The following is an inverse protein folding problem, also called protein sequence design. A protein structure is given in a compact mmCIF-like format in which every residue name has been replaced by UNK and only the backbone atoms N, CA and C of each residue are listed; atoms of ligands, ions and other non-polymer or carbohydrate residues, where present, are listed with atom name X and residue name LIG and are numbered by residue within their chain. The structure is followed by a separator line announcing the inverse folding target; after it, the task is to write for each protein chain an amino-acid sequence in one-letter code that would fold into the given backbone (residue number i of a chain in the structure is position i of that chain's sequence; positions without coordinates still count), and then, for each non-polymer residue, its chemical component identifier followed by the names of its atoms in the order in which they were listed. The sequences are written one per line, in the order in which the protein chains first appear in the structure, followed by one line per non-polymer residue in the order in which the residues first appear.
data_IF_932999659807
#
_entry.id   IF_932999659807
#
_cell.length_a   1.000
_cell.length_b   1.000
_cell.length_c   1.000
_cell.angle_alpha   90.00
_cell.angle_beta   90.00
_cell.angle_gamma   90.00
#
_symmetry.space_group_name_H-M   'P 1'
#
loop_
_entity.id
_entity.type
_entity.pdbx_description
1 polymer ?
#
# COMPACT_ATOMS: atom_id res chain seq x y z
N UNK A 1 -11.08 -14.21 -14.93
CA UNK A 1 -11.75 -13.08 -14.40
C UNK A 1 -10.58 -12.31 -14.44
N UNK A 2 -10.46 -11.15 -15.52
CA UNK A 2 -9.84 -9.96 -15.85
C UNK A 2 -9.28 -8.70 -14.93
N UNK A 3 -8.84 -8.56 -13.69
CA UNK A 3 -8.40 -7.82 -12.51
C UNK A 3 -7.83 -6.68 -13.54
N UNK A 4 -8.75 -5.75 -13.70
CA UNK A 4 -8.05 -4.11 -14.34
C UNK A 4 -7.78 -3.63 -13.15
N UNK A 5 -6.23 -3.42 -12.87
CA UNK A 5 -5.85 -2.99 -12.24
C UNK A 5 -5.52 -1.27 -12.43
N UNK A 6 -5.73 -0.29 -12.15
CA UNK A 6 -5.25 1.10 -12.26
C UNK A 6 -3.85 1.51 -11.28
N UNK A 7 -3.09 0.99 -12.84
CA UNK A 7 -1.62 1.50 -12.32
C UNK A 7 -1.37 2.78 -12.76
N UNK A 8 -0.91 3.78 -11.57
CA UNK A 8 -0.48 5.26 -12.19
C UNK A 8 0.35 5.20 -10.69
N UNK A 9 1.65 5.41 -10.82
CA UNK A 9 2.81 5.80 -9.99
C UNK A 9 2.61 7.74 -9.75
N UNK A 10 2.22 8.24 -10.70
CA UNK A 10 1.93 9.49 -10.50
C UNK A 10 0.76 10.39 -10.49
N UNK A 11 -0.13 9.17 -10.19
CA UNK A 11 -1.53 9.15 -10.02
C UNK A 11 -1.82 10.55 -8.42
N UNK A 12 -2.96 11.09 -8.66
CA UNK A 12 -3.42 11.89 -7.40
C UNK A 12 -4.37 11.50 -7.50
N UNK A 13 -5.58 11.58 -5.80
CA UNK A 13 -6.71 11.43 -5.66
C UNK A 13 -7.51 11.62 -6.36
N UNK A 14 -7.62 12.91 -7.28
CA UNK A 14 -8.48 13.45 -7.58
C UNK A 14 -8.35 12.45 -9.27
N UNK A 15 -7.17 12.25 -9.60
CA UNK A 15 -7.33 11.23 -10.93
C UNK A 15 -7.26 10.22 -10.78
N UNK A 16 -7.49 9.56 -9.88
CA UNK A 16 -8.03 7.76 -9.62
C UNK A 16 -9.11 7.86 -9.26
N UNK A 17 -10.21 8.74 -9.03
CA UNK A 17 -11.56 9.38 -8.84
C UNK A 17 -12.30 9.33 -10.47
N UNK A 18 -11.69 10.32 -10.89
CA UNK A 18 -11.84 10.79 -12.55
C UNK A 18 -11.97 8.90 -13.19
N UNK A 19 -10.59 8.39 -12.77
CA UNK A 19 -10.12 6.87 -13.42
C UNK A 19 -11.37 6.20 -13.35
N UNK A 20 -11.61 5.94 -12.07
CA UNK A 20 -12.89 4.78 -11.48
C UNK A 20 -14.24 5.24 -11.85
N UNK A 21 -14.59 7.22 -12.06
CA UNK A 21 -16.00 7.16 -12.29
C UNK A 21 -16.26 6.63 -13.62
N UNK A 22 -14.91 6.41 -14.88
CA UNK A 22 -15.09 6.06 -16.07
C UNK A 22 -15.32 4.85 -15.93
N UNK A 23 -14.23 3.75 -15.30
CA UNK A 23 -14.42 2.37 -15.23
C UNK A 23 -15.84 2.12 -14.55
N UNK A 24 -15.94 2.55 -13.95
CA UNK A 24 -18.00 2.41 -13.29
C UNK A 24 -18.53 1.85 -14.16
N UNK A 25 -18.84 2.85 -15.45
CA UNK A 25 -20.02 2.56 -16.04
C UNK A 25 -19.88 1.66 -17.15
N UNK A 26 -18.79 0.64 -16.83
CA UNK A 26 -18.14 -0.48 -17.36
C UNK A 26 -18.29 -2.01 -17.12
N UNK A 27 -17.60 -1.73 -15.88
CA UNK A 27 -17.32 -2.52 -14.69
C UNK A 27 -17.92 -2.77 -13.13
N UNK A 28 -18.11 -3.41 -12.98
CA UNK A 28 -19.15 -3.91 -10.98
C UNK A 28 -17.59 -3.69 -10.38
N UNK A 29 -18.22 -2.33 -9.63
CA UNK A 29 -16.65 -2.37 -8.47
C UNK A 29 -16.57 -3.48 -7.71
N UNK A 30 -16.89 -4.51 -7.61
CA UNK A 30 -16.20 -6.08 -7.17
C UNK A 30 -15.31 -6.73 -7.71
N UNK A 31 -15.57 -5.82 -9.02
CA UNK A 31 -14.28 -6.47 -9.78
C UNK A 31 -13.60 -5.33 -10.24
N UNK A 32 -12.93 -4.57 -9.43
CA UNK A 32 -11.94 -3.21 -9.76
C UNK A 32 -11.49 -3.70 -8.03
N UNK A 33 -9.73 -3.51 -8.31
CA UNK A 33 -8.62 -3.53 -7.65
C UNK A 33 -7.71 -2.31 -7.76
N UNK A 34 -7.48 -1.93 -6.37
CA UNK A 34 -6.30 -0.99 -6.75
C UNK A 34 -5.33 -1.09 -6.43
N UNK A 35 -4.25 -0.90 -7.06
CA UNK A 35 -3.10 -1.23 -7.45
C UNK A 35 -2.19 0.39 -7.64
N UNK A 36 -1.25 0.51 -6.16
CA UNK A 36 -0.53 2.31 -6.36
C UNK A 36 0.60 1.80 -6.18
N UNK A 37 1.54 2.73 -6.79
CA UNK A 37 2.63 3.28 -6.43
C UNK A 37 3.18 4.15 -5.45
N UNK A 38 4.20 4.17 -4.90
CA UNK A 38 4.22 5.20 -3.80
C UNK A 38 5.35 5.82 -4.01
N UNK A 39 5.85 6.00 -5.45
CA UNK A 39 7.00 7.21 -6.19
C UNK A 39 6.66 8.49 -5.90
N UNK A 40 5.67 8.92 -5.79
CA UNK A 40 5.41 10.43 -5.28
C UNK A 40 4.88 10.35 -3.56
N UNK A 41 4.91 9.37 -3.12
CA UNK A 41 4.11 9.07 -1.91
C UNK A 41 2.35 9.58 -1.63
N UNK A 42 1.75 9.47 -3.13
CA UNK A 42 0.18 9.53 -2.76
C UNK A 42 -0.38 7.92 -3.13
N UNK A 43 0.32 7.06 -3.07
CA UNK A 43 -0.43 5.45 -2.59
C UNK A 43 -1.27 5.61 -1.87
N UNK A 44 -1.36 5.93 -0.38
CA UNK A 44 -2.11 6.00 0.68
C UNK A 44 -3.48 6.81 0.82
N UNK A 45 -2.71 8.13 -0.04
CA UNK A 45 -3.90 9.11 -0.38
C UNK A 45 -5.04 8.56 -1.64
N UNK A 46 -4.63 8.18 -2.49
CA UNK A 46 -4.95 7.37 -3.57
C UNK A 46 -5.72 5.82 -2.98
N UNK A 47 -5.54 5.01 -2.01
CA UNK A 47 -6.20 3.80 -1.41
C UNK A 47 -7.09 4.57 -0.81
N UNK A 48 -7.38 5.29 0.20
CA UNK A 48 -8.21 6.38 0.63
C UNK A 48 -9.01 6.63 -0.12
N UNK A 49 -8.72 7.40 -1.54
CA UNK A 49 -9.61 8.06 -2.06
C UNK A 49 -10.34 6.49 -3.49
N UNK A 50 -9.51 5.41 -3.23
CA UNK A 50 -10.90 4.47 -4.31
C UNK A 50 -11.74 4.05 -2.78
N UNK A 51 -11.50 3.65 -1.58
CA UNK A 51 -12.14 3.15 -0.41
C UNK A 51 -13.01 3.63 -0.10
N UNK A 52 -13.11 5.27 -0.37
CA UNK A 52 -14.22 6.15 -0.28
C UNK A 52 -15.78 6.02 -1.74
N UNK A 53 -15.13 5.64 -2.24
CA UNK A 53 -15.66 5.46 -3.86
C UNK A 53 -16.57 3.82 -3.88
N UNK A 54 -15.52 3.40 -2.74
CA UNK A 54 -16.41 1.61 -2.54
C UNK A 54 -15.09 0.87 -2.85
N UNK A 55 -14.33 1.19 -3.89
CA UNK A 55 -13.01 -0.34 -4.07
C UNK A 55 -12.42 -0.98 -2.90
N UNK A 56 -12.87 -1.63 -2.62
CA UNK A 56 -12.53 -2.75 -1.21
C UNK A 56 -11.32 -3.88 -1.84
N UNK A 57 -10.93 -3.74 -2.74
CA UNK A 57 -9.79 -4.97 -2.75
C UNK A 57 -8.00 -3.96 -3.85
N UNK A 58 -7.10 -4.04 -2.99
CA UNK A 58 -5.90 -3.39 -2.83
C UNK A 58 -5.08 -3.95 -2.83
N UNK A 59 -4.14 -4.45 -4.22
CA UNK A 59 -2.66 -5.28 -4.37
C UNK A 59 -1.87 -4.50 -3.66
N UNK A 60 -0.88 -4.86 -2.78
CA UNK A 60 -0.15 -4.37 -1.96
C UNK A 60 1.33 -5.33 -1.43
N UNK A 61 2.54 -4.51 -0.93
CA UNK A 61 3.16 -5.28 -0.91
C UNK A 61 4.41 -5.60 0.12
N UNK A 62 4.67 -6.61 1.12
CA UNK A 62 5.00 -6.42 1.99
C UNK A 62 6.34 -5.82 2.14
N UNK A 63 6.75 -4.52 3.08
CA UNK A 63 7.96 -3.78 2.97
C UNK A 63 7.98 -3.13 1.99
N UNK A 64 6.88 -2.89 1.23
CA UNK A 64 6.54 -2.16 -0.19
C UNK A 64 7.88 -2.69 -1.07
N UNK A 65 7.85 -3.98 -0.94
CA UNK A 65 8.94 -4.97 -2.28
C UNK A 65 8.50 -4.84 -3.34
N UNK A 66 9.01 -4.93 -4.47
CA UNK A 66 8.88 -4.42 -5.78
C UNK A 66 9.20 -3.14 -6.60
N UNK A 67 9.63 -3.26 -7.70
CA UNK A 67 9.91 -1.60 -7.74
C UNK A 67 9.40 -1.74 -9.93
N UNK A 68 8.79 -0.31 -10.28
CA UNK A 68 9.11 -0.36 -11.92
C UNK A 68 10.40 -0.71 -12.69
N UNK A 69 10.27 -2.09 -13.45
CA UNK A 69 11.94 -1.98 -13.89
C UNK A 69 12.03 -0.44 -14.81
N UNK A 70 11.17 0.09 -15.23
CA UNK A 70 10.86 1.41 -16.62
C UNK A 70 10.94 2.71 -15.55
N UNK A 71 10.78 2.40 -14.29
CA UNK A 71 11.19 3.95 -13.79
C UNK A 71 12.45 4.13 -13.56
N UNK A 72 13.51 4.29 -13.66
CA UNK A 72 14.52 4.67 -12.68
C UNK A 72 14.17 5.94 -11.47
N UNK A 73 14.55 4.55 -10.35
CA UNK A 73 14.01 5.20 -8.63
C UNK A 73 13.06 5.34 -8.49
N UNK A 74 12.05 5.01 -9.08
CA UNK A 74 10.84 4.30 -8.71
C UNK A 74 10.90 3.67 -7.42
N UNK A 75 10.49 4.01 -6.10
CA UNK A 75 9.89 3.32 -4.83
C UNK A 75 8.85 2.28 -5.32
N UNK A 76 8.92 1.32 -4.93
CA UNK A 76 8.19 0.04 -5.01
C UNK A 76 6.89 0.55 -4.77
N UNK A 77 6.16 -0.50 -4.93
CA UNK A 77 4.49 -0.83 -4.35
C UNK A 77 4.52 -0.12 -3.34
N UNK A 78 3.47 0.09 -2.99
CA UNK A 78 2.81 0.62 -1.35
C UNK A 78 3.28 -0.52 -0.57
N UNK A 79 3.53 -0.37 0.56
CA UNK A 79 3.50 -1.25 1.49
C UNK A 79 2.24 -1.57 2.51
N UNK A 80 2.23 -2.75 2.45
CA UNK A 80 1.10 -3.49 3.30
C UNK A 80 0.90 -3.06 4.42
N UNK A 81 1.60 -2.70 4.93
CA UNK A 81 2.04 -2.28 6.85
C UNK A 81 1.34 -1.26 6.47
N UNK A 82 1.61 -0.14 5.86
CA UNK A 82 1.05 0.90 5.86
C UNK A 82 -0.31 1.36 5.21
N UNK A 83 -0.92 0.30 4.53
CA UNK A 83 -2.19 0.59 4.54
C UNK A 83 -3.13 -0.63 5.78
N UNK A 84 -2.41 -0.98 6.24
CA UNK A 84 -3.30 -2.13 6.97
C UNK A 84 -3.28 -1.28 8.48
N UNK A 85 -2.36 -0.63 8.10
CA UNK A 85 -2.62 0.64 9.92
C UNK A 85 -3.23 1.97 9.53
N UNK A 86 -3.31 2.74 8.00
CA UNK A 86 -4.47 3.13 7.68
C UNK A 86 -6.24 2.80 8.01
N UNK A 87 -5.82 1.27 7.44
CA UNK A 87 -7.71 0.74 7.44
C UNK A 87 -7.79 0.02 9.11
N UNK A 88 -6.75 0.08 9.87
CA UNK A 88 -7.03 -0.42 11.56
C UNK A 88 -7.46 0.88 11.68
N UNK A 89 -6.69 2.38 11.23
CA UNK A 89 -7.15 3.51 12.54
C UNK A 89 -7.99 4.34 11.62
N UNK A 90 -9.05 3.24 10.73
CA UNK A 90 -10.80 3.69 10.18
C UNK A 90 -11.44 2.78 10.37
N UNK A 91 -11.29 2.03 11.74
CA UNK A 91 -11.72 1.26 12.31
C UNK A 91 -12.51 -0.48 11.46
N UNK A 92 -11.50 -0.24 10.08
CA UNK A 92 -11.70 -1.66 9.41
C UNK A 92 -10.73 -2.71 9.47
N UNK A 93 -11.58 -3.66 10.04
CA UNK A 93 -10.63 -5.15 10.19
C UNK A 93 -10.24 -5.90 9.01
N UNK A 94 -9.10 -6.27 8.77
CA UNK A 94 -8.12 -6.47 7.62
C UNK A 94 -8.35 -8.11 7.65
N UNK A 95 -8.30 -8.67 9.28
CA UNK A 95 -7.56 -9.92 9.85
C UNK A 95 -6.47 -10.07 9.80
N UNK A 96 -5.42 -8.95 9.38
CA UNK A 96 -4.06 -8.91 9.76
C UNK A 96 -3.69 -8.38 11.08
N UNK A 97 -2.75 -9.11 11.40
CA UNK A 97 -1.73 -8.96 12.53
C UNK A 97 -0.38 -7.72 12.39
N UNK A 98 -0.93 -6.72 12.18
CA UNK A 98 0.30 -5.91 11.84
C UNK A 98 1.56 -6.01 12.76
N UNK A 99 2.10 -6.07 13.70
CA UNK A 99 2.95 -6.80 14.16
C UNK A 99 3.74 -7.99 13.85
N UNK A 100 2.94 -8.90 13.32
CA UNK A 100 3.50 -9.50 12.83
C UNK A 100 3.99 -9.36 11.23
N UNK A 101 2.97 -8.84 10.84
CA UNK A 101 3.42 -8.07 9.70
C UNK A 101 4.73 -7.77 9.59
N UNK A 102 5.14 -6.78 10.09
CA UNK A 102 6.06 -5.64 10.37
C UNK A 102 6.99 -7.05 10.63
N UNK A 103 7.08 -8.17 11.74
CA UNK A 103 8.60 -8.89 11.51
C UNK A 103 8.96 -9.52 10.36
N UNK A 104 8.00 -9.75 9.33
CA UNK A 104 8.16 -10.28 8.25
C UNK A 104 8.77 -9.32 7.27
N UNK A 105 7.88 -8.19 7.47
CA UNK A 105 8.93 -7.37 6.09
C UNK A 105 9.94 -6.63 6.65
N UNK A 106 10.60 -6.78 8.38
CA UNK A 106 11.64 -6.47 8.25
C UNK A 106 12.74 -7.69 8.04
N UNK A 107 12.31 -9.26 8.04
CA UNK A 107 13.11 -9.82 7.96
C UNK A 107 13.65 -10.16 5.80
N UNK A 108 12.51 -10.04 5.43
CA UNK A 108 12.82 -10.22 4.22
C UNK A 108 13.83 -8.80 3.63
N UNK A 109 13.46 -7.83 3.88
CA UNK A 109 14.12 -6.74 3.97
C UNK A 109 15.47 -6.92 4.43
N UNK A 110 15.65 -7.77 5.23
CA UNK A 110 17.38 -7.77 5.65
C UNK A 110 17.96 -8.84 5.23
N UNK A 111 17.36 -9.90 4.78
CA UNK A 111 17.50 -11.33 3.80
C UNK A 111 17.54 -10.50 2.27
N UNK A 112 17.35 -9.70 1.71
CA UNK A 112 17.57 -8.78 0.59
C UNK A 112 19.13 -7.81 0.76
N UNK A 113 19.27 -7.05 1.79
CA UNK A 113 20.16 -6.15 1.64
C UNK A 113 19.69 -4.78 1.56
N UNK A 114 18.32 -4.78 1.69
CA UNK A 114 17.68 -3.27 1.33
C UNK A 114 17.04 -2.86 3.06
N UNK A 115 16.59 -1.89 3.04
CA UNK A 115 15.81 -1.19 3.99
C UNK A 115 14.28 -1.56 3.77
N UNK A 116 13.62 -1.43 4.96
CA UNK A 116 12.18 -1.76 4.93
C UNK A 116 11.17 -0.34 4.21
N UNK A 117 10.57 -0.67 2.88
CA UNK A 117 10.18 0.73 2.25
C UNK A 117 8.44 0.87 3.03
N UNK A 118 8.08 0.23 4.43
CA UNK A 118 7.45 0.96 5.33
C UNK A 118 7.57 1.89 6.61
N UNK A 119 6.93 2.74 6.37
CA UNK A 119 7.03 4.07 7.13
C UNK A 119 6.84 3.70 8.80
N UNK A 120 5.09 2.99 8.41
CA UNK A 120 4.84 2.13 9.82
C UNK A 120 6.03 0.90 10.29
N UNK A 121 6.15 0.36 9.38
CA UNK A 121 7.41 -0.63 9.82
C UNK A 121 8.57 0.18 10.81
N UNK A 122 8.65 0.91 10.08
CA UNK A 122 10.19 1.87 10.48
C UNK A 122 9.83 2.19 12.03
N UNK A 123 8.87 2.82 12.17
CA UNK A 123 8.23 3.80 13.34
C UNK A 123 8.26 2.63 14.33
N UNK A 124 7.01 1.40 13.91
CA UNK A 124 7.45 0.27 15.38
C UNK A 124 8.67 -0.38 15.52
N UNK A 125 9.21 -0.41 14.79
CA UNK A 125 10.74 -0.85 14.90
C UNK A 125 11.60 -0.35 15.65
N UNK A 126 11.88 1.26 15.33
CA UNK A 126 12.61 2.04 16.23
C UNK A 126 11.75 2.14 17.45
N UNK A 127 10.11 2.37 17.61
CA UNK A 127 9.85 2.57 19.23
C UNK A 127 9.96 0.97 19.85
N UNK A 128 10.06 -0.41 19.51
CA UNK A 128 10.74 -1.48 20.27
C UNK A 128 11.97 -0.95 20.73
N UNK A 129 12.98 -1.12 19.64
CA UNK A 129 14.03 -0.92 19.86
C UNK A 129 14.14 0.28 21.52
N UNK A 130 13.79 1.63 21.33
CA UNK A 130 14.10 2.66 22.55
C UNK A 130 12.92 2.07 23.63
N UNK A 131 12.44 0.81 23.84
CA UNK A 131 11.90 0.63 25.02
C UNK A 131 12.91 -0.80 25.53
N UNK A 132 13.82 -1.13 24.36
CA UNK A 132 14.88 -2.44 25.10
C UNK A 132 16.27 -1.44 25.59
N UNK A 133 16.37 -0.19 25.45
CA UNK A 133 17.01 0.25 25.98
C UNK A 133 17.48 0.95 27.75
N UNK A 134 16.18 1.04 27.94
CA UNK A 134 15.95 1.49 29.39
C UNK A 134 16.03 0.44 30.24
#
# INVERSE_FOLDING_TARGET
MTNSGVNIGVGTPIKVQKALDAALRYIDIDNISGHFHDTYGQALSNTLAALQMGVWQFDTSVAGLGGCPYAKGATGNVATEDVVYLLHGMGIETGIDLDKLVDVGQKISAFLGRQNGSKVATAILNKRKSLTVS
#
